data_IF_651701191229
#
_entry.id   IF_651701191229
#
_cell.length_a   1.000
_cell.length_b   1.000
_cell.length_c   1.000
_cell.angle_alpha   90.00
_cell.angle_beta   90.00
_cell.angle_gamma   90.00
#
_symmetry.space_group_name_H-M   'P 1'
#
loop_
_entity.id
_entity.type
_entity.pdbx_description
1 polymer ?
#
# COMPACT_ATOMS: atom_id res chain seq x y z
N UNK A 1 -59.18 -1.78 -6.58
CA UNK A 1 -59.08 -1.57 -5.26
C UNK A 1 -57.40 -3.31 -5.81
N UNK A 2 -56.55 -3.29 -6.55
CA UNK A 2 -55.39 -3.75 -6.45
C UNK A 2 -54.22 -3.52 -7.25
N UNK A 3 -53.33 -3.50 -5.91
CA UNK A 3 -52.02 -2.99 -6.52
C UNK A 3 -51.14 -1.99 -5.13
N UNK A 4 -51.53 -3.40 -3.62
CA UNK A 4 -50.12 -2.57 -2.84
C UNK A 4 -49.52 -3.94 -2.23
N UNK A 5 -50.11 -5.75 -2.91
CA UNK A 5 -49.94 -6.21 -2.29
C UNK A 5 -47.99 -7.20 -2.77
N UNK A 6 -47.67 -6.35 -3.73
CA UNK A 6 -46.68 -7.07 -4.84
C UNK A 6 -45.33 -6.73 -4.69
N UNK A 7 -44.75 -5.60 -4.06
CA UNK A 7 -43.81 -5.27 -3.79
C UNK A 7 -42.64 -5.97 -3.11
N UNK A 8 -43.88 -6.40 -1.93
CA UNK A 8 -42.19 -7.12 -1.04
C UNK A 8 -41.77 -8.37 -0.82
N UNK A 9 -42.08 -9.22 -1.96
CA UNK A 9 -42.11 -10.82 -2.36
C UNK A 9 -40.71 -11.14 -2.70
N UNK A 10 -39.81 -10.18 -3.46
CA UNK A 10 -38.30 -10.39 -4.05
C UNK A 10 -37.44 -10.16 -3.56
N UNK A 11 -37.92 -9.67 -1.88
CA UNK A 11 -36.51 -9.99 -1.30
C UNK A 11 -35.89 -11.06 -0.69
N UNK A 12 -37.03 -11.97 -0.64
CA UNK A 12 -36.90 -13.16 0.33
C UNK A 12 -36.01 -14.24 -0.12
N UNK A 13 -35.06 -13.76 -1.46
CA UNK A 13 -34.57 -14.93 -2.53
C UNK A 13 -32.86 -14.81 -2.36
N UNK A 14 -32.27 -13.09 -1.98
CA UNK A 14 -31.03 -12.44 -2.23
C UNK A 14 -29.67 -13.16 -1.54
N UNK A 15 -30.08 -13.14 -0.47
CA UNK A 15 -29.13 -13.81 0.55
C UNK A 15 -28.96 -15.24 0.36
N UNK A 16 -29.63 -16.02 -0.13
CA UNK A 16 -29.97 -17.58 0.28
C UNK A 16 -28.98 -18.52 -0.23
N UNK A 17 -27.76 -17.64 -1.06
CA UNK A 17 -26.75 -18.56 -0.92
C UNK A 17 -25.74 -18.24 0.45
N UNK A 18 -25.88 -16.92 0.53
CA UNK A 18 -25.06 -17.10 2.27
C UNK A 18 -26.03 -17.38 3.26
N UNK A 19 -27.41 -17.31 3.46
CA UNK A 19 -27.97 -18.24 3.75
C UNK A 19 -27.85 -19.85 4.38
N UNK A 20 -27.35 -20.51 3.03
CA UNK A 20 -26.89 -21.77 2.93
C UNK A 20 -25.47 -22.08 3.46
N UNK A 21 -24.84 -21.20 3.29
CA UNK A 21 -23.24 -21.31 4.06
C UNK A 21 -23.63 -21.08 5.56
N UNK A 22 -24.17 -20.07 5.90
CA UNK A 22 -24.49 -19.24 7.51
C UNK A 22 -25.32 -20.03 8.61
N UNK A 23 -25.99 -20.59 7.55
CA UNK A 23 -27.14 -21.18 8.29
C UNK A 23 -27.58 -22.75 8.17
N UNK A 24 -26.47 -23.53 7.79
CA UNK A 24 -26.11 -24.86 7.98
C UNK A 24 -24.98 -25.67 8.61
N UNK A 25 -24.82 -26.38 9.27
CA UNK A 25 -23.94 -27.08 10.15
C UNK A 25 -23.02 -28.08 8.71
N UNK A 26 -21.87 -27.81 8.83
CA UNK A 26 -20.72 -28.93 7.99
C UNK A 26 -19.32 -29.54 8.31
N UNK A 27 -18.83 -30.36 7.71
CA UNK A 27 -18.11 -30.50 8.39
C UNK A 27 -16.63 -30.40 8.31
N UNK A 28 -16.25 -29.20 7.69
CA UNK A 28 -15.66 -28.48 7.44
C UNK A 28 -15.40 -27.14 8.30
N UNK A 29 -16.47 -26.88 8.48
CA UNK A 29 -16.80 -25.51 9.96
C UNK A 29 -15.72 -25.84 11.20
N UNK A 30 -15.36 -24.49 11.71
CA UNK A 30 -14.89 -24.02 12.77
C UNK A 30 -15.81 -24.45 13.68
N UNK A 31 -14.96 -25.35 15.10
CA UNK A 31 -15.73 -25.88 16.45
C UNK A 31 -16.44 -24.80 16.80
N UNK A 32 -15.95 -23.42 16.74
CA UNK A 32 -16.72 -22.31 17.58
C UNK A 32 -17.86 -21.74 16.66
N UNK A 33 -17.95 -22.68 15.44
CA UNK A 33 -19.09 -21.71 14.35
C UNK A 33 -20.37 -22.60 15.15
N UNK A 34 -21.49 -21.14 15.32
CA UNK A 34 -22.72 -21.67 15.47
C UNK A 34 -23.73 -21.41 13.88
N UNK A 35 -24.09 -22.10 13.52
CA UNK A 35 -24.76 -21.84 12.18
C UNK A 35 -26.22 -20.92 12.58
N UNK A 36 -26.64 -20.21 12.10
CA UNK A 36 -27.46 -18.97 12.13
C UNK A 36 -27.87 -17.95 11.11
N UNK A 37 -29.39 -17.80 10.73
CA UNK A 37 -29.28 -17.24 9.33
C UNK A 37 -29.32 -15.35 9.69
N UNK A 38 -29.46 -15.25 11.17
CA UNK A 38 -29.25 -13.99 11.96
C UNK A 38 -28.13 -13.63 11.36
N UNK A 39 -26.64 -14.09 11.22
CA UNK A 39 -25.40 -13.79 10.56
C UNK A 39 -25.53 -13.09 9.46
N UNK A 40 -25.99 -12.99 8.61
CA UNK A 40 -26.73 -12.52 7.18
C UNK A 40 -26.92 -11.34 7.36
N UNK A 41 -27.56 -11.09 8.14
CA UNK A 41 -28.32 -9.30 8.78
C UNK A 41 -26.90 -8.67 9.31
N UNK A 42 -26.48 -9.28 10.77
CA UNK A 42 -25.19 -8.97 10.98
C UNK A 42 -24.61 -8.47 10.08
N UNK A 43 -24.15 -9.45 8.88
CA UNK A 43 -23.49 -8.18 7.68
C UNK A 43 -23.94 -7.47 7.13
N UNK A 44 -24.61 -7.23 7.08
CA UNK A 44 -25.92 -6.40 5.72
C UNK A 44 -25.92 -5.33 6.83
N UNK A 45 -26.00 -5.24 8.14
CA UNK A 45 -26.25 -4.24 9.01
C UNK A 45 -25.26 -3.16 9.67
N UNK A 46 -24.63 -4.31 10.44
CA UNK A 46 -23.77 -3.78 11.59
C UNK A 46 -22.30 -3.98 11.35
N UNK A 47 -21.72 -5.00 10.51
CA UNK A 47 -20.63 -4.94 9.98
C UNK A 47 -19.90 -3.68 8.96
N UNK A 48 -18.98 -3.44 9.78
CA UNK A 48 -18.12 -1.65 8.53
C UNK A 48 -17.26 -2.18 8.26
N UNK A 49 -17.11 -2.49 7.11
CA UNK A 49 -15.65 -2.48 6.10
C UNK A 49 -15.24 -1.50 5.46
N UNK A 50 -13.91 -0.96 5.42
CA UNK A 50 -12.97 -0.27 5.05
C UNK A 50 -12.12 -0.76 4.10
N UNK A 51 -12.68 -0.10 2.70
CA UNK A 51 -11.93 -0.43 1.20
C UNK A 51 -11.00 0.74 1.23
N UNK A 52 -9.87 0.08 0.94
CA UNK A 52 -8.04 1.42 0.45
C UNK A 52 -8.17 0.92 -0.48
N UNK A 53 -8.29 1.83 -1.52
CA UNK A 53 -8.22 2.10 -2.86
C UNK A 53 -9.16 1.96 -3.92
N UNK A 54 -9.93 2.36 -4.77
CA UNK A 54 -10.90 2.27 -5.48
C UNK A 54 -10.12 1.62 -7.10
N UNK A 55 -8.70 1.88 -7.10
CA UNK A 55 -8.12 1.05 -8.58
C UNK A 55 -8.66 -0.51 -9.02
N UNK A 56 -8.26 -0.93 -10.48
CA UNK A 56 -8.76 -2.34 -10.97
C UNK A 56 -9.23 -3.58 -9.45
N UNK A 57 -8.07 -3.80 -8.82
CA UNK A 57 -8.58 -4.42 -7.55
C UNK A 57 -9.48 -3.93 -6.33
N UNK A 58 -9.30 -2.54 -6.12
CA UNK A 58 -10.66 -1.87 -5.53
C UNK A 58 -12.20 -2.10 -5.84
N UNK A 59 -12.00 -1.62 -7.20
CA UNK A 59 -12.91 -2.09 -7.99
C UNK A 59 -14.04 -3.27 -7.70
N UNK A 60 -13.31 -4.31 -7.83
CA UNK A 60 -13.71 -5.85 -7.58
C UNK A 60 -13.75 -6.19 -6.65
N UNK A 61 -13.41 -5.53 -5.70
CA UNK A 61 -13.62 -5.86 -4.06
C UNK A 61 -14.89 -5.11 -3.31
N UNK A 62 -15.28 -4.39 -3.98
CA UNK A 62 -16.22 -3.28 -3.54
C UNK A 62 -17.82 -4.22 -4.47
N UNK A 63 -17.54 -4.25 -5.60
CA UNK A 63 -18.80 -5.57 -6.12
C UNK A 63 -18.38 -6.36 -4.81
N UNK A 64 -17.40 -7.10 -5.05
CA UNK A 64 -17.80 -8.68 -4.38
C UNK A 64 -17.88 -8.79 -3.08
N UNK A 65 -17.91 -7.36 -2.24
CA UNK A 65 -18.12 -6.95 -1.20
C UNK A 65 -19.64 -7.11 -1.17
N UNK A 66 -20.08 -6.13 -2.01
CA UNK A 66 -21.48 -5.40 -2.05
C UNK A 66 -22.42 -7.27 -2.49
N UNK A 67 -22.06 -7.65 -3.15
CA UNK A 67 -22.38 -9.18 -3.48
C UNK A 67 -22.35 -10.22 -2.24
N UNK A 68 -21.43 -10.16 -1.35
CA UNK A 68 -21.28 -11.16 -0.12
C UNK A 68 -21.98 -10.57 1.04
N UNK A 69 -22.69 -9.45 0.72
CA UNK A 69 -24.05 -9.24 2.19
C UNK A 69 -23.35 -7.73 2.80
N UNK A 70 -22.11 -7.48 2.40
CA UNK A 70 -21.55 -6.38 3.37
C UNK A 70 -22.02 -5.13 2.59
N UNK A 71 -22.84 -4.52 3.75
CA UNK A 71 -23.69 -3.12 3.13
C UNK A 71 -23.31 -1.95 3.78
N UNK A 72 -22.14 -1.68 4.74
CA UNK A 72 -21.77 -0.67 5.12
C UNK A 72 -20.55 -0.20 4.98
N UNK A 73 -19.82 0.12 3.97
CA UNK A 73 -18.65 -0.04 3.44
C UNK A 73 -18.17 1.29 3.03
N UNK A 74 -16.73 1.92 3.81
CA UNK A 74 -16.14 3.24 3.16
C UNK A 74 -15.19 2.90 2.45
N UNK A 75 -14.76 4.21 1.15
CA UNK A 75 -13.53 3.32 0.42
C UNK A 75 -13.20 4.76 0.45
N UNK A 76 -11.76 5.00 0.59
CA UNK A 76 -10.56 5.59 0.46
C UNK A 76 -9.66 5.29 -0.79
N UNK A 77 -9.68 6.86 -1.76
CA UNK A 77 -8.80 6.88 -3.11
C UNK A 77 -8.92 8.22 -3.17
N UNK A 78 -7.58 8.65 -3.12
CA UNK A 78 -7.18 10.02 -3.58
C UNK A 78 -7.21 10.23 -5.34
N UNK A 79 -7.12 9.30 -6.08
CA UNK A 79 -6.80 9.76 -7.40
C UNK A 79 -7.97 10.20 -8.31
N UNK A 80 -8.15 10.54 -9.37
CA UNK A 80 -9.09 10.56 -10.38
C UNK A 80 -8.77 10.07 -11.50
N UNK A 81 -9.85 9.43 -11.89
CA UNK A 81 -10.81 8.64 -13.38
C UNK A 81 -9.21 9.24 -14.71
N UNK A 82 -8.97 8.35 -15.04
CA UNK A 82 -8.17 8.54 -16.42
C UNK A 82 -8.41 7.55 -17.59
N UNK A 83 -8.45 7.63 -18.53
CA UNK A 83 -8.86 6.97 -19.81
C UNK A 83 -7.68 5.53 -19.75
N UNK A 84 -6.68 5.27 -19.20
CA UNK A 84 -5.90 4.64 -18.89
C UNK A 84 -6.68 3.36 -18.51
N UNK A 85 -7.52 3.58 -17.13
CA UNK A 85 -8.12 2.97 -16.13
C UNK A 85 -9.69 1.80 -16.74
N UNK A 86 -9.54 3.17 -17.66
CA UNK A 86 -11.36 1.97 -18.28
C UNK A 86 -10.90 0.13 -19.11
N UNK A 87 -9.92 -0.06 -19.56
CA UNK A 87 -9.60 -1.16 -19.20
C UNK A 87 -10.15 -2.12 -18.36
N UNK A 88 -9.74 -1.68 -17.01
CA UNK A 88 -9.70 -3.27 -16.53
C UNK A 88 -10.89 -2.49 -14.80
N UNK A 89 -11.00 -0.98 -14.75
CA UNK A 89 -11.79 -0.45 -13.73
C UNK A 89 -12.81 -0.29 -14.17
N UNK A 90 -14.06 -1.38 -14.16
CA UNK A 90 -15.23 -1.38 -15.22
C UNK A 90 -15.97 -0.59 -14.40
N UNK A 91 -16.15 0.23 -12.88
CA UNK A 91 -17.16 1.17 -12.45
C UNK A 91 -17.03 2.32 -12.90
N UNK A 92 -16.24 2.39 -14.06
CA UNK A 92 -16.12 3.89 -14.45
C UNK A 92 -15.98 4.10 -16.27
N UNK A 93 -17.01 4.91 -16.22
CA UNK A 93 -17.25 4.98 -17.96
C UNK A 93 -16.44 6.71 -18.39
N UNK A 94 -16.02 6.20 -19.99
CA UNK A 94 -16.12 7.84 -20.65
C UNK A 94 -16.15 9.09 -19.43
N UNK A 95 -17.66 8.89 -19.55
CA UNK A 95 -18.41 10.25 -18.76
C UNK A 95 -17.73 10.65 -17.64
N UNK A 96 -16.81 9.78 -16.66
CA UNK A 96 -16.45 9.60 -15.35
C UNK A 96 -14.96 10.46 -15.02
N UNK A 97 -14.17 10.42 -16.72
CA UNK A 97 -12.99 10.81 -16.52
C UNK A 97 -12.77 12.35 -15.72
N UNK A 98 -12.14 12.46 -15.21
CA UNK A 98 -11.41 13.34 -14.39
C UNK A 98 -12.20 13.55 -12.66
N UNK A 99 -13.38 12.86 -12.67
CA UNK A 99 -13.81 12.49 -11.24
C UNK A 99 -13.14 11.83 -10.75
N UNK A 100 -13.41 12.16 -9.49
CA UNK A 100 -12.34 11.23 -8.32
C UNK A 100 -12.96 9.67 -8.71
N UNK A 101 -12.09 8.76 -8.12
CA UNK A 101 -12.48 7.35 -8.20
C UNK A 101 -13.24 6.67 -7.33
N UNK A 102 -13.38 7.37 -5.89
CA UNK A 102 -13.91 6.72 -4.50
C UNK A 102 -15.59 7.29 -4.90
N UNK A 103 -15.47 8.84 -5.30
CA UNK A 103 -16.96 8.87 -5.51
C UNK A 103 -17.90 8.36 -5.94
N UNK A 104 -17.15 8.29 -7.42
CA UNK A 104 -17.75 7.11 -8.93
C UNK A 104 -17.87 6.07 -8.40
N UNK A 105 -16.92 5.34 -7.80
CA UNK A 105 -17.10 3.94 -7.12
C UNK A 105 -18.31 3.24 -6.24
N UNK A 106 -18.43 4.64 -5.26
CA UNK A 106 -19.37 4.71 -4.59
C UNK A 106 -20.64 4.68 -5.20
N UNK A 107 -20.78 5.66 -6.08
CA UNK A 107 -22.61 6.35 -6.86
C UNK A 107 -22.75 4.45 -7.60
N UNK A 108 -22.21 4.25 -8.36
CA UNK A 108 -21.91 2.78 -9.27
C UNK A 108 -22.23 1.43 -8.63
N UNK A 109 -21.82 1.38 -7.28
CA UNK A 109 -22.02 0.42 -6.45
C UNK A 109 -23.36 0.44 -5.72
N UNK A 110 -23.65 1.55 -5.02
CA UNK A 110 -24.90 2.15 -4.38
C UNK A 110 -25.99 2.05 -5.06
N UNK A 111 -26.00 2.20 -6.69
CA UNK A 111 -27.10 2.24 -7.51
C UNK A 111 -27.37 1.19 -8.19
N UNK A 112 -26.17 -0.21 -8.15
CA UNK A 112 -26.05 -1.45 -8.56
C UNK A 112 -27.08 -2.34 -7.35
N UNK A 113 -26.81 -2.21 -6.07
CA UNK A 113 -26.67 -2.64 -5.27
C UNK A 113 -27.76 -2.30 -4.31
N UNK A 114 -28.85 -1.82 -4.39
CA UNK A 114 -29.48 -0.48 -3.82
C UNK A 114 -29.38 -0.84 -1.82
N UNK A 115 -29.25 -2.16 -1.82
CA UNK A 115 -29.30 -2.25 -0.20
C UNK A 115 -28.11 -1.92 0.48
N UNK A 116 -26.57 -1.79 -0.34
CA UNK A 116 -25.03 -1.76 0.22
C UNK A 116 -24.89 -0.11 0.32
N UNK A 117 -24.61 0.77 1.20
CA UNK A 117 -24.34 1.83 1.17
C UNK A 117 -22.88 1.91 1.18
N UNK A 118 -22.49 2.72 0.51
CA UNK A 118 -20.81 2.69 0.17
C UNK A 118 -20.63 4.76 0.31
N UNK A 119 -19.28 4.86 1.37
CA UNK A 119 -19.41 5.94 2.24
C UNK A 119 -18.14 6.66 1.29
N UNK A 120 -17.83 7.27 -0.33
CA UNK A 120 -16.17 7.57 -0.65
C UNK A 120 -15.32 8.57 0.58
N UNK A 121 -14.43 8.29 0.14
CA UNK A 121 -13.30 9.37 0.83
C UNK A 121 -12.47 9.60 -0.11
N UNK A 122 -12.40 10.94 -1.10
CA UNK A 122 -11.66 11.32 -1.78
C UNK A 122 -10.29 11.87 -0.94
N UNK A 123 -9.79 11.46 -0.56
CA UNK A 123 -8.38 12.08 0.27
C UNK A 123 -7.16 10.94 0.40
N UNK A 124 -6.34 11.21 0.90
CA UNK A 124 -5.13 10.07 1.48
C UNK A 124 -5.61 9.72 2.91
N UNK A 125 -5.17 8.45 2.49
CA UNK A 125 -4.92 7.13 3.81
C UNK A 125 -4.39 8.20 5.01
N UNK A 126 -3.65 8.83 5.08
CA UNK A 126 -2.42 9.76 5.74
C UNK A 126 -2.96 10.49 6.46
N UNK A 127 -4.48 11.36 5.90
CA UNK A 127 -5.18 12.42 6.16
C UNK A 127 -6.26 11.92 7.57
N UNK A 128 -6.19 10.61 7.64
CA UNK A 128 -7.29 10.19 8.22
C UNK A 128 -6.47 9.99 10.10
N UNK A 129 -7.40 9.95 11.08
CA UNK A 129 -7.01 10.04 12.72
C UNK A 129 -7.17 8.45 12.48
N UNK A 130 -6.07 8.04 13.68
CA UNK A 130 -6.40 6.90 14.30
C UNK A 130 -8.04 6.55 14.81
N UNK A 131 -8.36 7.43 15.22
CA UNK A 131 -10.13 7.29 15.73
C UNK A 131 -10.83 6.83 14.48
N UNK A 132 -10.86 7.31 13.59
CA UNK A 132 -11.46 6.66 11.82
C UNK A 132 -11.39 5.18 11.55
N UNK A 133 -9.85 4.66 11.50
CA UNK A 133 -9.46 3.27 11.38
C UNK A 133 -10.17 2.32 12.77
N UNK A 134 -10.49 3.30 13.76
CA UNK A 134 -11.16 2.17 15.09
C UNK A 134 -12.53 1.82 14.42
N UNK A 135 -13.18 2.46 13.43
CA UNK A 135 -14.57 2.05 13.88
C UNK A 135 -14.86 0.99 12.67
N UNK A 136 -13.91 0.68 12.13
CA UNK A 136 -14.05 -0.48 11.24
C UNK A 136 -13.64 -1.85 11.64
N UNK A 137 -14.55 -2.78 11.47
CA UNK A 137 -14.43 -4.46 11.67
C UNK A 137 -13.24 -5.17 11.22
N UNK A 138 -13.32 -4.72 9.70
CA UNK A 138 -12.07 -5.16 8.46
C UNK A 138 -11.45 -4.24 8.06
N UNK A 139 -10.27 -4.09 7.49
CA UNK A 139 -9.56 -3.25 6.53
C UNK A 139 -9.01 -4.28 5.35
N UNK A 140 -9.74 -3.59 3.97
CA UNK A 140 -8.99 -4.55 2.48
C UNK A 140 -8.70 -3.60 1.73
N UNK A 141 -7.31 -3.98 1.38
CA UNK A 141 -6.22 -2.68 0.51
C UNK A 141 -6.12 -3.68 -0.73
N UNK A 142 -6.25 -2.58 -1.66
CA UNK A 142 -6.28 -2.87 -2.93
C UNK A 142 -5.51 -2.14 -3.16
N UNK A 143 -4.26 -1.56 -3.07
CA UNK A 143 -3.14 -0.48 -2.85
C UNK A 143 -2.19 -0.89 -4.07
N UNK A 144 -2.00 -0.10 -4.50
CA UNK A 144 -0.94 0.14 -5.54
C UNK A 144 0.80 0.62 -5.73
N UNK A 145 0.89 0.69 -4.56
CA UNK A 145 2.50 1.35 -3.35
C UNK A 145 2.69 0.82 -2.10
N UNK A 146 3.80 0.05 -2.29
CA UNK A 146 4.38 -0.28 -1.35
C UNK A 146 4.48 0.84 0.26
N UNK A 147 4.68 1.90 0.14
CA UNK A 147 4.69 2.97 0.73
C UNK A 147 2.76 3.21 1.24
N UNK A 148 2.20 2.84 1.17
CA UNK A 148 0.84 3.10 1.31
C UNK A 148 0.81 1.86 2.27
N UNK A 149 0.84 0.61 1.37
CA UNK A 149 0.74 -0.80 2.44
C UNK A 149 1.22 -0.48 3.53
N UNK A 150 2.43 -0.17 3.50
CA UNK A 150 3.46 0.20 5.00
C UNK A 150 2.65 0.95 5.90
N UNK A 151 2.14 1.94 5.56
CA UNK A 151 1.53 2.98 6.13
C UNK A 151 0.38 2.26 6.64
N UNK A 152 -0.62 1.82 6.10
CA UNK A 152 -1.93 1.31 6.32
C UNK A 152 -1.46 0.36 7.29
N UNK A 153 -0.49 -0.55 7.67
CA UNK A 153 0.00 -1.58 7.87
C UNK A 153 0.23 -1.19 9.76
N UNK A 154 1.29 -0.29 9.76
CA UNK A 154 1.70 0.57 10.93
C UNK A 154 0.84 1.33 10.90
N UNK A 155 -0.21 1.46 10.94
CA UNK A 155 -1.69 2.71 11.55
C UNK A 155 -2.44 1.68 12.12
N UNK A 156 -3.15 0.24 11.42
CA UNK A 156 -3.53 -0.84 11.95
C UNK A 156 -2.89 -1.46 13.28
N UNK A 157 -1.60 -1.78 13.06
CA UNK A 157 -0.76 -2.23 14.31
C UNK A 157 -0.45 -1.30 15.36
N UNK A 158 -0.90 0.28 15.00
CA UNK A 158 -0.60 1.13 16.42
C UNK A 158 -2.07 0.72 16.95
N UNK A 159 -2.95 0.46 16.84
CA UNK A 159 -4.23 0.59 17.67
C UNK A 159 -4.05 -0.80 18.31
N UNK A 160 -3.09 -1.74 18.45
CA UNK A 160 -3.30 -2.91 19.03
C UNK A 160 -2.91 -2.63 20.15
N UNK A 161 -3.52 -2.71 21.48
CA UNK A 161 -2.90 -2.75 23.02
C UNK A 161 -2.40 -4.43 23.01
N UNK A 162 -1.29 -4.35 24.35
CA UNK A 162 -0.86 -5.51 24.13
C UNK A 162 -0.47 -5.76 25.96
N UNK A 163 -0.92 -7.05 26.75
CA UNK A 163 -0.69 -6.95 28.28
C UNK A 163 0.65 -7.16 28.25
N UNK A 164 0.83 -6.67 29.88
CA UNK A 164 2.10 -7.26 30.37
C UNK A 164 2.97 -8.38 30.19
N UNK A 165 2.19 -9.45 29.32
CA UNK A 165 2.73 -10.89 28.65
C UNK A 165 3.09 -10.64 27.43
N UNK A 166 2.80 -9.21 26.49
CA UNK A 166 2.88 -9.27 25.35
C UNK A 166 2.49 -9.50 24.21
N UNK A 167 0.92 -10.34 25.52
CA UNK A 167 -0.32 -10.71 24.02
C UNK A 167 -1.51 -10.05 23.74
N UNK A 168 -1.63 -9.65 22.27
CA UNK A 168 -2.40 -8.60 22.18
C UNK A 168 -3.77 -8.84 22.39
N UNK A 169 -4.70 -7.47 22.93
CA UNK A 169 -5.58 -7.55 23.14
C UNK A 169 -6.86 -7.75 21.93
N UNK A 170 -7.18 -8.95 21.55
CA UNK A 170 -8.01 -9.36 20.95
C UNK A 170 -9.19 -8.36 20.07
N UNK A 171 -10.04 -7.54 21.38
CA UNK A 171 -10.91 -6.73 21.02
C UNK A 171 -10.36 -5.45 19.90
N UNK A 172 -9.12 -4.93 20.12
CA UNK A 172 -8.37 -3.83 19.33
C UNK A 172 -7.69 -4.38 18.03
N UNK A 173 -7.95 -5.53 17.96
CA UNK A 173 -7.53 -6.09 16.43
C UNK A 173 -8.14 -5.49 15.54
N UNK A 174 -7.57 -5.13 14.44
CA UNK A 174 -8.98 -4.38 13.28
C UNK A 174 -7.87 -5.63 12.19
N UNK A 175 -8.65 -6.97 11.56
CA UNK A 175 -8.36 -7.47 11.07
C UNK A 175 -7.79 -6.86 9.39
N UNK A 176 -6.74 -7.16 8.71
CA UNK A 176 -6.08 -6.70 7.41
C UNK A 176 -5.95 -7.59 6.31
N UNK A 177 -6.56 -7.45 5.52
CA UNK A 177 -6.43 -8.34 4.07
C UNK A 177 -5.78 -7.88 3.14
N UNK A 178 -4.94 -7.74 2.70
CA UNK A 178 -3.87 -6.97 1.62
C UNK A 178 -4.06 -7.93 0.39
N UNK A 179 -4.01 -7.04 -1.02
CA UNK A 179 -3.83 -8.02 -2.13
C UNK A 179 -2.99 -7.06 -3.02
N UNK A 180 -2.32 -7.23 -3.87
CA UNK A 180 -1.42 -6.85 -5.19
C UNK A 180 -1.56 -8.07 -6.25
N UNK A 181 -1.62 -6.91 -7.12
CA UNK A 181 -1.43 -7.45 -8.51
C UNK A 181 -0.40 -6.59 -9.53
N UNK A 182 0.27 -7.71 -10.52
CA UNK A 182 1.35 -7.23 -11.15
C UNK A 182 1.09 -8.40 -12.35
N UNK A 183 0.21 -7.92 -13.47
CA UNK A 183 0.53 -8.47 -14.48
C UNK A 183 -0.73 -9.82 -14.30
N UNK A 184 -0.32 -10.84 -14.87
CA UNK A 184 -0.35 -12.24 -14.87
C UNK A 184 -0.35 -13.05 -13.22
N UNK A 185 0.45 -12.06 -12.76
CA UNK A 185 0.76 -12.28 -11.03
C UNK A 185 -0.38 -11.37 -9.88
N UNK A 186 -0.45 -12.07 -8.76
CA UNK A 186 -1.05 -11.01 -7.22
C UNK A 186 -0.80 -12.22 -6.44
N UNK A 187 -1.04 -11.84 -5.54
CA UNK A 187 -0.66 -12.31 -3.87
C UNK A 187 -2.27 -11.87 -3.22
N UNK A 188 -2.29 -12.68 -2.06
CA UNK A 188 -3.17 -12.40 -0.82
C UNK A 188 -2.66 -12.64 0.23
N UNK A 189 -2.56 -11.24 1.37
CA UNK A 189 -1.89 -11.76 2.47
C UNK A 189 -3.24 -11.17 3.75
N UNK A 190 -3.46 -12.13 4.56
CA UNK A 190 -3.93 -11.98 5.93
C UNK A 190 -3.44 -11.39 6.69
N UNK A 191 -3.45 -10.60 7.45
CA UNK A 191 -2.82 -10.05 8.70
C UNK A 191 -3.46 -9.76 9.88
N UNK A 192 -2.79 -10.93 10.83
CA UNK A 192 -3.51 -10.80 12.34
C UNK A 192 -2.63 -10.11 13.38
N UNK A 193 -2.86 -9.34 13.70
CA UNK A 193 -1.61 -8.13 14.73
C UNK A 193 -1.79 -9.34 16.03
N UNK A 194 0.14 -9.62 16.23
CA UNK A 194 0.47 -10.71 17.23
C UNK A 194 -0.12 -12.01 17.10
N UNK A 195 -0.37 -12.21 15.91
CA UNK A 195 -0.64 -13.86 15.96
C UNK A 195 0.75 -13.67 14.24
N UNK A 196 -0.11 -13.21 13.12
CA UNK A 196 0.44 -13.99 12.40
C UNK A 196 2.10 -12.76 11.45
N UNK A 197 2.40 -12.72 10.27
CA UNK A 197 3.57 -11.79 9.81
C UNK A 197 2.77 -10.89 9.40
N UNK A 198 3.13 -9.54 9.54
CA UNK A 198 2.49 -8.31 8.97
C UNK A 198 3.10 -7.65 7.66
N UNK A 199 2.89 -7.25 7.51
CA UNK A 199 3.32 -6.59 5.68
C UNK A 199 5.48 -6.28 5.96
N UNK A 200 5.30 -5.55 7.06
CA UNK A 200 6.57 -5.23 7.38
C UNK A 200 7.60 -6.96 7.25
N UNK A 201 7.30 -7.89 8.04
CA UNK A 201 7.26 -9.19 7.88
C UNK A 201 7.97 -9.57 6.77
N UNK A 202 6.81 -9.41 5.24
CA UNK A 202 7.08 -9.72 4.11
C UNK A 202 7.50 -8.52 3.44
N UNK A 203 8.23 -7.51 3.91
CA UNK A 203 9.44 -7.12 2.93
C UNK A 203 10.17 -6.90 2.00
N UNK A 204 11.09 -8.08 2.36
CA UNK A 204 12.09 -9.42 1.18
C UNK A 204 11.35 -9.75 0.34
N UNK A 205 9.94 -9.99 0.60
CA UNK A 205 9.14 -10.59 -0.82
C UNK A 205 8.56 -9.72 -1.87
N UNK A 206 9.04 -8.52 -1.64
CA UNK A 206 8.85 -7.68 -2.73
C UNK A 206 10.19 -7.57 -3.81
N UNK A 207 9.73 -7.75 -4.85
CA UNK A 207 10.43 -7.74 -5.90
C UNK A 207 11.63 -6.45 -5.63
N UNK A 208 12.87 -5.90 -6.20
CA UNK A 208 13.72 -5.43 -5.52
C UNK A 208 13.27 -4.30 -6.81
N UNK A 209 13.50 -2.92 -6.38
CA UNK A 209 13.18 -1.70 -7.59
C UNK A 209 13.87 -1.63 -8.27
N UNK A 210 14.11 -1.85 -9.74
CA UNK A 210 14.61 -1.62 -10.94
C UNK A 210 15.46 -0.34 -10.63
N UNK A 211 16.25 -0.02 -10.12
CA UNK A 211 16.93 1.30 -10.61
C UNK A 211 18.36 1.04 -11.57
N UNK A 212 18.67 1.97 -12.68
CA UNK A 212 19.80 1.92 -13.24
C UNK A 212 20.62 2.94 -12.54
N UNK A 213 22.27 2.18 -12.56
CA UNK A 213 23.07 2.69 -12.35
C UNK A 213 23.61 4.18 -12.80
N UNK A 214 23.56 5.45 -12.29
CA UNK A 214 23.63 6.79 -12.54
C UNK A 214 24.73 6.77 -13.72
N UNK A 215 25.95 6.06 -13.58
CA UNK A 215 27.13 5.99 -14.86
C UNK A 215 26.47 5.29 -15.71
N UNK A 216 25.89 4.14 -15.58
CA UNK A 216 25.36 3.32 -16.78
C UNK A 216 24.26 4.79 -17.57
N UNK A 217 23.66 5.47 -16.79
CA UNK A 217 22.15 6.23 -17.64
C UNK A 217 23.40 7.55 -18.32
N UNK A 218 24.32 8.13 -17.39
CA UNK A 218 25.10 9.24 -18.27
C UNK A 218 26.10 8.82 -19.42
N UNK A 219 27.14 7.87 -18.62
CA UNK A 219 28.39 7.58 -19.71
C UNK A 219 27.99 6.66 -20.83
N UNK A 220 27.31 5.60 -20.58
CA UNK A 220 27.41 3.98 -21.18
C UNK A 220 25.79 3.41 -21.17
N UNK A 221 25.06 4.00 -22.00
CA UNK A 221 23.03 3.49 -22.38
C UNK A 221 23.49 2.11 -22.99
N UNK A 222 22.81 1.32 -22.41
CA UNK A 222 22.56 0.46 -23.39
C UNK A 222 20.82 -0.12 -24.14
N UNK A 223 20.39 -0.32 -23.36
CA UNK A 223 19.25 -0.35 -23.36
C UNK A 223 18.30 1.08 -23.99
N UNK A 224 17.03 0.89 -23.98
CA UNK A 224 16.47 2.02 -24.93
C UNK A 224 15.87 2.90 -23.43
N UNK A 225 15.84 2.27 -22.97
CA UNK A 225 15.34 2.76 -21.07
C UNK A 225 16.38 3.78 -20.48
N UNK A 226 17.28 3.26 -20.69
CA UNK A 226 18.56 4.24 -20.27
C UNK A 226 18.56 5.34 -20.92
N UNK A 227 18.06 5.43 -22.32
CA UNK A 227 17.60 7.03 -22.97
C UNK A 227 16.94 7.64 -22.43
N UNK A 228 15.81 7.03 -22.04
CA UNK A 228 14.45 7.33 -21.01
C UNK A 228 14.62 8.01 -19.69
N UNK A 229 15.73 7.33 -19.54
CA UNK A 229 15.82 8.18 -18.01
C UNK A 229 16.62 9.16 -17.62
N UNK A 230 17.94 8.81 -18.81
CA UNK A 230 18.70 9.83 -18.83
C UNK A 230 18.23 11.63 -18.91
N UNK A 231 16.84 11.33 -20.29
CA UNK A 231 16.40 12.38 -20.30
C UNK A 231 15.82 12.79 -19.37
N UNK A 232 14.83 12.43 -18.16
CA UNK A 232 14.25 12.49 -17.45
C UNK A 232 14.67 12.68 -16.06
N UNK A 233 16.08 12.02 -16.08
CA UNK A 233 16.48 12.45 -14.68
C UNK A 233 17.98 13.43 -14.87
N UNK A 234 18.17 13.44 -15.62
CA UNK A 234 19.54 14.57 -16.16
C UNK A 234 18.68 15.66 -16.94
N UNK A 235 18.12 15.25 -18.52
CA UNK A 235 18.32 16.40 -19.21
C UNK A 235 17.05 17.52 -18.46
N UNK A 236 15.96 17.01 -18.51
CA UNK A 236 14.41 17.64 -17.92
C UNK A 236 15.28 18.66 -17.05
N UNK A 237 15.58 18.21 -15.82
CA UNK A 237 16.40 19.18 -14.86
C UNK A 237 17.28 20.22 -15.15
N UNK A 238 18.05 20.00 -16.41
CA UNK A 238 18.73 20.92 -16.73
C UNK A 238 18.33 21.70 -18.07
N UNK A 239 17.82 21.02 -18.82
CA UNK A 239 17.14 22.52 -19.85
C UNK A 239 15.53 22.92 -19.82
N UNK A 240 14.64 22.49 -18.67
CA UNK A 240 13.81 23.11 -18.00
C UNK A 240 12.86 23.56 -19.28
N UNK A 241 12.15 22.52 -19.83
CA UNK A 241 11.73 22.57 -21.58
C UNK A 241 10.80 23.56 -21.19
N UNK A 242 9.72 23.48 -20.80
CA UNK A 242 7.93 24.31 -20.12
C UNK A 242 8.55 25.36 -19.41
N UNK A 243 9.88 25.36 -18.66
CA UNK A 243 9.73 26.31 -16.97
C UNK A 243 9.98 28.00 -17.74
N UNK A 244 9.10 27.65 -18.79
CA UNK A 244 9.50 29.69 -19.03
C UNK A 244 8.08 30.31 -19.08
N UNK A 245 6.84 29.57 -18.92
CA UNK A 245 5.33 30.78 -19.19
C UNK A 245 4.60 30.96 -18.30
N UNK A 246 5.44 30.50 -16.88
CA UNK A 246 4.83 31.23 -15.56
C UNK A 246 6.33 31.09 -14.60
N UNK A 247 5.60 31.85 -13.36
CA UNK A 247 6.33 32.51 -12.44
C UNK A 247 6.78 31.86 -11.40
N UNK A 248 6.50 30.53 -11.65
CA UNK A 248 6.96 29.04 -10.68
C UNK A 248 8.11 28.01 -12.17
N UNK A 249 9.39 28.67 -10.97
CA UNK A 249 10.71 28.21 -11.74
C UNK A 249 10.47 26.09 -11.18
N UNK A 250 10.94 25.38 -11.99
CA UNK A 250 10.80 24.08 -12.05
C UNK A 250 9.45 23.51 -12.35
N UNK A 251 9.29 23.42 -13.87
CA UNK A 251 7.86 22.69 -14.02
C UNK A 251 8.52 20.89 -13.99
N UNK A 252 7.50 20.59 -12.89
CA UNK A 252 7.54 18.48 -13.32
C UNK A 252 7.08 18.10 -14.23
N UNK A 253 8.19 16.64 -14.34
CA UNK A 253 7.40 16.17 -15.40
C UNK A 253 5.75 15.52 -15.15
N UNK A 254 5.35 16.48 -15.60
CA UNK A 254 3.85 15.44 -15.83
C UNK A 254 3.60 14.33 -16.68
N UNK A 255 3.78 12.97 -16.26
CA UNK A 255 3.80 11.76 -16.97
C UNK A 255 2.12 11.61 -17.79
N UNK A 256 1.01 12.63 -17.82
CA UNK A 256 0.05 12.26 -18.18
C UNK A 256 0.00 13.99 -19.76
N UNK A 257 0.75 14.54 -19.59
CA UNK A 257 1.07 15.33 -20.31
C UNK A 257 1.29 14.98 -21.94
N UNK A 258 0.37 15.02 -22.83
CA UNK A 258 1.16 14.81 -24.11
C UNK A 258 2.35 15.81 -24.96
N UNK A 259 2.24 16.77 -24.06
CA UNK A 259 2.98 17.65 -24.52
C UNK A 259 4.61 16.79 -24.08
N UNK A 260 5.09 16.94 -22.56
CA UNK A 260 5.96 16.24 -21.78
C UNK A 260 6.38 15.30 -22.79
N UNK A 261 5.72 14.29 -22.83
CA UNK A 261 5.88 12.65 -23.04
C UNK A 261 6.71 13.26 -24.58
N UNK A 262 6.18 13.53 -25.53
CA UNK A 262 6.24 14.07 -26.74
C UNK A 262 8.02 14.63 -26.84
N UNK A 263 8.15 15.99 -26.06
CA UNK A 263 9.27 16.07 -25.93
C UNK A 263 10.29 15.10 -25.21
N UNK A 264 9.89 14.03 -24.29
CA UNK A 264 11.37 13.01 -23.10
C UNK A 264 11.40 12.59 -24.32
N UNK A 265 10.41 11.45 -25.63
CA UNK A 265 10.49 10.76 -26.72
C UNK A 265 11.94 11.37 -27.89
N UNK A 266 11.49 12.82 -28.24
CA UNK A 266 12.13 13.01 -29.11
C UNK A 266 13.91 13.16 -28.64
N UNK A 267 14.10 13.68 -27.47
CA UNK A 267 15.17 13.79 -26.78
C UNK A 267 15.91 12.40 -26.51
N UNK A 268 14.59 11.90 -26.13
CA UNK A 268 15.11 10.12 -26.00
C UNK A 268 15.83 9.19 -27.21
N UNK A 269 14.90 9.53 -28.67
CA UNK A 269 15.45 9.28 -29.36
C UNK A 269 16.79 9.97 -30.23
N UNK A 270 16.58 10.91 -29.68
CA UNK A 270 18.31 11.57 -30.24
C UNK A 270 19.15 11.55 -29.20
N UNK A 271 19.15 10.72 -27.83
CA UNK A 271 19.97 10.26 -27.20
C UNK A 271 20.43 8.31 -27.27
N UNK A 272 19.59 8.08 -28.10
CA UNK A 272 19.65 6.95 -28.62
C UNK A 272 20.17 6.57 -30.16
N UNK A 273 20.09 7.43 -30.66
CA UNK A 273 20.98 7.37 -31.93
C UNK A 273 22.49 7.70 -31.87
N UNK A 274 22.65 8.48 -31.20
CA UNK A 274 23.78 8.67 -30.74
C UNK A 274 25.03 7.48 -30.13
N UNK A 275 24.37 6.30 -29.45
CA UNK A 275 24.71 5.57 -28.87
C UNK A 275 24.49 4.29 -29.82
N UNK A 276 23.79 4.55 -30.94
CA UNK A 276 23.26 3.23 -31.91
C UNK A 276 22.42 2.31 -31.39
N UNK A 277 21.50 2.54 -30.16
CA UNK A 277 20.59 2.07 -29.51
C UNK A 277 18.90 2.31 -30.58
N UNK A 278 18.97 0.54 -30.54
CA UNK A 278 17.22 1.01 -30.84
C UNK A 278 16.11 0.66 -30.08
N UNK A 279 14.68 0.85 -30.63
CA UNK A 279 13.77 0.61 -29.92
C UNK A 279 12.95 1.64 -29.08
N UNK A 280 13.05 2.79 -28.84
CA UNK A 280 12.61 3.93 -27.93
C UNK A 280 11.37 3.92 -29.25
N UNK A 281 10.12 3.76 -28.20
CA UNK A 281 8.85 4.50 -28.56
C UNK A 281 8.25 4.95 -27.35
N UNK A 282 6.61 5.56 -28.13
CA UNK A 282 6.22 6.06 -27.25
C UNK A 282 5.40 5.55 -26.31
N UNK A 283 5.44 4.21 -26.60
CA UNK A 283 4.64 3.20 -25.63
C UNK A 283 6.20 2.89 -24.35
N UNK A 284 6.86 2.68 -24.62
CA UNK A 284 8.01 2.53 -23.36
C UNK A 284 8.30 4.06 -22.94
N UNK A 285 8.57 5.28 -24.01
CA UNK A 285 8.93 6.40 -22.98
C UNK A 285 7.72 6.83 -21.79
N UNK A 286 6.21 6.35 -22.04
CA UNK A 286 5.15 6.09 -21.21
C UNK A 286 5.39 5.30 -19.95
N UNK A 287 5.70 4.10 -20.52
CA UNK A 287 6.28 3.24 -19.35
C UNK A 287 6.89 3.37 -18.50
N UNK A 288 8.47 4.11 -18.93
CA UNK A 288 9.55 4.65 -18.17
C UNK A 288 9.39 5.24 -17.30
N UNK A 289 8.70 6.38 -17.71
CA UNK A 289 8.39 7.87 -17.10
C UNK A 289 7.28 7.88 -15.81
N UNK A 290 6.00 6.87 -16.46
CA UNK A 290 4.82 6.62 -15.23
C UNK A 290 5.61 5.66 -14.18
N UNK A 291 6.44 4.62 -14.79
CA UNK A 291 6.48 2.97 -14.44
C UNK A 291 5.62 2.52 -14.23
N UNK A 292 4.84 1.93 -15.54
CA UNK A 292 3.76 1.54 -15.48
C UNK A 292 3.60 0.23 -15.18
N UNK A 293 2.93 -0.21 -14.47
CA UNK A 293 2.91 -2.09 -13.89
C UNK A 293 1.84 -2.50 -14.68
N UNK A 294 1.78 -3.33 -15.52
CA UNK A 294 1.03 -3.96 -16.34
C UNK A 294 -0.33 -4.40 -15.59
N UNK A 295 -1.38 -4.19 -15.75
CA UNK A 295 -2.83 -4.79 -14.83
C UNK A 295 -4.19 -5.08 -16.13
N UNK A 296 -4.41 -6.11 -15.63
CA UNK A 296 -5.65 -6.97 -16.46
C UNK A 296 -6.63 -7.58 -15.80
N UNK A 297 -8.23 -7.18 -15.89
CA UNK A 297 -9.10 -7.27 -15.37
C UNK A 297 -9.26 -8.87 -14.86
N UNK A 298 -8.71 -9.83 -15.39
CA UNK A 298 -8.45 -11.28 -15.31
C UNK A 298 -7.63 -11.51 -13.19
N UNK A 299 -6.64 -10.95 -13.16
CA UNK A 299 -6.29 -11.08 -12.50
C UNK A 299 -6.31 -10.32 -11.00
N UNK A 300 -7.03 -9.21 -11.46
CA UNK A 300 -7.87 -8.44 -10.23
C UNK A 300 -8.95 -9.05 -9.48
N UNK A 301 -9.67 -9.76 -10.78
CA UNK A 301 -11.21 -10.51 -10.38
C UNK A 301 -10.44 -11.56 -9.28
N UNK A 302 -9.48 -12.42 -9.79
CA UNK A 302 -9.16 -13.38 -8.97
C UNK A 302 -8.65 -13.21 -7.41
N UNK A 303 -7.85 -12.06 -7.33
CA UNK A 303 -7.07 -11.50 -6.06
C UNK A 303 -8.57 -11.06 -5.47
N UNK A 304 -9.01 -10.29 -6.11
CA UNK A 304 -9.81 -10.00 -5.42
C UNK A 304 -11.24 -10.82 -4.38
N UNK A 305 -11.49 -11.69 -5.45
CA UNK A 305 -12.34 -12.68 -4.76
C UNK A 305 -11.80 -13.05 -3.55
N UNK A 306 -10.19 -13.93 -3.42
CA UNK A 306 -9.54 -14.55 -2.27
C UNK A 306 -10.02 -13.32 -1.22
N UNK A 307 -9.41 -12.07 -1.37
CA UNK A 307 -9.37 -10.81 -0.68
C UNK A 307 -10.94 -11.40 0.24
N UNK A 308 -11.93 -11.10 -0.39
CA UNK A 308 -13.46 -10.74 0.41
C UNK A 308 -13.70 -12.24 0.50
N UNK A 309 -13.59 -12.87 0.22
CA UNK A 309 -13.66 -14.38 0.68
C UNK A 309 -12.86 -14.74 1.93
N UNK A 310 -11.82 -13.94 2.43
CA UNK A 310 -11.03 -14.55 3.54
C UNK A 310 -11.76 -13.18 4.48
N UNK A 311 -12.11 -11.91 3.93
CA UNK A 311 -12.64 -11.03 5.05
C UNK A 311 -14.32 -11.32 4.80
N UNK A 312 -14.98 -12.31 4.32
CA UNK A 312 -16.01 -13.25 4.90
C UNK A 312 -15.74 -14.21 6.00
N UNK A 313 -15.10 -15.14 5.81
CA UNK A 313 -14.02 -16.06 6.80
C UNK A 313 -14.06 -15.56 7.86
N UNK A 314 -13.66 -14.38 8.13
CA UNK A 314 -12.41 -13.74 9.36
C UNK A 314 -13.97 -13.23 10.37
N UNK A 315 -14.70 -12.51 9.42
CA UNK A 315 -16.21 -11.93 10.25
C UNK A 315 -17.04 -12.59 10.99
N UNK A 316 -17.48 -14.14 10.29
CA UNK A 316 -18.37 -14.97 10.12
C UNK A 316 -17.41 -16.41 10.80
N UNK A 317 -16.51 -16.56 11.34
CA UNK A 317 -15.78 -17.85 12.07
C UNK A 317 -16.45 -18.89 11.26
N UNK A 318 -16.63 -18.88 9.87
CA UNK A 318 -17.52 -20.07 9.59
C UNK A 318 -16.40 -21.25 9.17
N UNK A 319 -15.67 -20.98 8.76
CA UNK A 319 -14.56 -21.49 8.33
C UNK A 319 -12.71 -21.04 8.78
N UNK A 320 -11.93 -21.72 8.27
CA UNK A 320 -10.75 -21.38 8.79
C UNK A 320 -10.00 -19.94 7.43
N UNK A 321 -10.06 -19.36 7.91
CA UNK A 321 -9.29 -18.62 6.61
C UNK A 321 -7.76 -18.66 6.48
N UNK A 322 -7.17 -18.03 5.53
CA UNK A 322 -5.99 -18.60 5.12
C UNK A 322 -4.84 -17.94 5.85
N UNK A 323 -3.71 -18.82 6.23
CA UNK A 323 -3.04 -19.00 6.96
C UNK A 323 -1.99 -17.47 6.50
N UNK A 324 -2.33 -16.79 6.56
CA UNK A 324 -1.02 -15.99 6.02
C UNK A 324 -1.11 -15.48 4.33
N UNK A 325 -0.66 -16.13 3.72
CA UNK A 325 -0.12 -15.46 2.52
C UNK A 325 -0.84 -16.45 1.53
N UNK A 326 -0.78 -16.17 0.18
CA UNK A 326 -1.09 -16.81 -1.12
C UNK A 326 -0.80 -16.31 -2.48
N UNK A 327 0.16 -16.90 -3.11
CA UNK A 327 0.45 -16.54 -4.50
C UNK A 327 -0.57 -17.06 -5.56
N UNK A 328 -0.50 -16.61 -6.34
CA UNK A 328 -0.84 -16.42 -7.83
C UNK A 328 -0.12 -16.06 -9.06
N UNK A 329 -0.67 -17.21 -10.15
CA UNK A 329 0.59 -16.75 -11.49
C UNK A 329 -0.90 -17.44 -12.50
N UNK A 330 -0.85 -16.76 -13.27
CA UNK A 330 -1.45 -17.53 -14.78
C UNK A 330 -0.61 -17.41 -16.19
N UNK A 331 0.95 -17.73 -15.84
CA UNK A 331 1.71 -17.19 -17.03
C UNK A 331 1.90 -18.85 -17.85
N UNK A 332 1.86 -19.85 -17.26
CA UNK A 332 1.85 -21.44 -17.87
C UNK A 332 1.20 -21.73 -16.79
N UNK A 333 -0.13 -21.90 -17.06
CA UNK A 333 -1.37 -23.01 -16.61
C UNK A 333 -1.66 -21.74 -15.59
N UNK A 334 -2.48 -22.30 -14.91
CA UNK A 334 -3.35 -21.46 -13.13
C UNK A 334 -2.30 -22.26 -12.35
N UNK A 335 -1.53 -21.47 -11.24
CA UNK A 335 -0.77 -21.88 -10.16
C UNK A 335 -1.21 -21.15 -9.13
N UNK A 336 -1.39 -21.69 -7.57
CA UNK A 336 -1.09 -21.23 -6.64
C UNK A 336 -0.86 -21.42 -5.53
N UNK A 337 -0.15 -20.94 -4.58
CA UNK A 337 0.81 -21.65 -3.30
C UNK A 337 0.29 -20.80 -2.26
N UNK A 338 0.28 -21.36 -1.06
CA UNK A 338 0.47 -20.93 0.12
C UNK A 338 1.34 -21.71 0.79
N UNK A 339 1.53 -20.20 2.05
CA UNK A 339 2.54 -20.34 3.04
C UNK A 339 2.24 -19.34 4.33
N UNK A 340 2.87 -19.69 5.21
CA UNK A 340 2.85 -18.82 6.36
C UNK A 340 3.89 -17.85 6.15
N UNK A 341 3.67 -16.99 6.81
CA UNK A 341 4.87 -15.81 6.96
C UNK A 341 4.86 -15.82 8.30
N UNK A 342 6.16 -16.25 8.48
CA UNK A 342 6.96 -15.86 10.32
C UNK A 342 6.65 -14.78 10.46
N UNK A 343 6.08 -14.76 11.80
CA UNK A 343 6.15 -13.24 12.67
C UNK A 343 7.79 -12.78 12.78
N UNK A 344 8.53 -12.22 12.26
CA UNK A 344 9.78 -11.89 12.72
C UNK A 344 9.51 -11.12 14.54
N UNK A 345 10.73 -11.78 15.01
CA UNK A 345 10.85 -11.35 16.47
C UNK A 345 11.09 -9.91 17.00
N UNK A 346 11.98 -9.22 15.95
CA UNK A 346 12.55 -7.81 15.90
C UNK A 346 11.32 -6.78 15.02
N UNK A 347 10.31 -7.24 14.41
CA UNK A 347 9.55 -6.04 13.52
C UNK A 347 8.95 -5.41 14.42
N UNK A 348 9.71 -3.89 13.75
CA UNK A 348 9.62 -2.67 14.37
C UNK A 348 8.13 -2.37 13.90
N UNK A 349 6.98 -2.92 13.83
CA UNK A 349 5.58 -2.43 13.27
C UNK A 349 4.74 -3.64 14.61
N UNK A 350 4.90 -4.53 14.22
CA UNK A 350 4.09 -5.73 15.18
C UNK A 350 4.49 -5.81 16.49
N UNK A 351 5.76 -5.76 16.94
CA UNK A 351 6.30 -6.11 17.92
C UNK A 351 6.40 -4.71 19.59
N UNK A 352 6.36 -3.69 18.54
CA UNK A 352 6.46 -2.75 19.34
C UNK A 352 7.73 -2.70 20.49
N UNK A 353 8.70 -2.92 20.10
CA UNK A 353 10.01 -3.33 20.91
C UNK A 353 10.94 -2.80 19.95
N UNK A 354 12.12 -2.01 20.74
CA UNK A 354 13.01 -1.05 19.94
C UNK A 354 13.88 -2.78 19.56
N UNK A 355 14.20 -2.03 18.16
CA UNK A 355 15.01 -3.04 17.16
C UNK A 355 16.40 -2.58 17.74
N UNK A 356 17.50 -3.22 17.89
CA UNK A 356 19.08 -2.86 18.09
C UNK A 356 19.67 -2.20 16.82
N UNK A 357 20.00 -1.36 17.10
CA UNK A 357 21.06 -0.25 15.63
C UNK A 357 22.51 -0.67 15.90
N UNK A 358 23.03 -1.83 15.17
CA UNK A 358 24.30 -1.52 15.76
C UNK A 358 24.75 -1.13 14.59
N UNK A 359 25.94 -0.33 14.79
CA UNK A 359 27.19 0.44 13.92
C UNK A 359 28.25 0.77 14.71
N UNK A 360 29.58 1.13 13.97
CA UNK A 360 30.38 1.12 14.17
C UNK A 360 30.55 2.24 15.33
N UNK A 361 31.56 2.94 16.18
CA UNK A 361 31.88 4.08 17.34
C UNK A 361 32.30 4.78 16.05
N UNK A 362 33.23 4.96 14.90
CA UNK A 362 33.40 5.70 13.86
C UNK A 362 32.11 5.84 12.85
N UNK A 363 31.46 5.48 12.91
CA UNK A 363 30.13 5.69 12.02
C UNK A 363 29.70 7.03 11.91
N UNK A 364 29.15 7.87 11.02
CA UNK A 364 28.55 8.76 10.85
C UNK A 364 27.36 8.69 10.85
N UNK A 365 26.89 9.94 11.12
CA UNK A 365 25.14 10.35 11.14
C UNK A 365 24.40 9.64 9.70
N UNK A 366 25.63 10.52 8.73
CA UNK A 366 25.09 9.77 7.33
C UNK A 366 25.01 8.26 7.25
N UNK A 367 26.40 7.71 7.81
CA UNK A 367 26.08 6.08 7.72
C UNK A 367 25.10 5.88 8.83
N UNK A 368 24.12 6.08 9.11
CA UNK A 368 23.08 5.84 10.15
C UNK A 368 21.57 6.17 9.21
N UNK A 369 22.06 6.91 8.29
CA UNK A 369 20.65 7.41 8.16
C UNK A 369 20.82 6.30 6.51
N UNK A 370 21.78 6.45 6.16
CA UNK A 370 21.49 5.29 5.00
C UNK A 370 21.54 4.03 5.01
N UNK A 371 22.04 3.69 6.13
CA UNK A 371 21.36 2.27 6.83
C UNK A 371 20.12 2.18 6.92
N UNK A 372 19.50 3.35 7.48
CA UNK A 372 17.64 3.31 7.89
C UNK A 372 17.14 3.50 6.39
N UNK A 373 17.78 4.37 5.32
CA UNK A 373 17.25 4.04 4.25
C UNK A 373 17.48 2.80 2.90
N UNK A 374 18.71 1.63 3.30
CA UNK A 374 19.02 1.08 2.26
C UNK A 374 19.24 -0.55 2.92
N UNK A 375 18.68 -0.88 4.07
CA UNK A 375 18.78 -1.78 4.61
C UNK A 375 17.59 -2.94 4.63
N UNK A 376 17.80 -3.78 3.44
CA UNK A 376 16.40 -4.42 3.35
C UNK A 376 15.42 -4.86 4.66
N UNK A 377 15.38 -4.49 5.55
CA UNK A 377 14.16 -4.90 6.67
C UNK A 377 13.35 -3.45 6.93
N UNK A 378 14.45 -2.25 6.35
CA UNK A 378 14.01 -1.16 7.31
C UNK A 378 13.36 -0.32 5.53
N UNK A 379 14.22 -0.05 4.45
CA UNK A 379 13.74 0.27 3.06
C UNK A 379 13.60 1.82 3.71
N UNK A 380 13.43 2.88 4.62
CA UNK A 380 12.63 3.90 4.70
C UNK A 380 13.24 4.79 3.54
N UNK A 381 12.12 5.49 3.61
CA UNK A 381 12.10 6.83 2.47
C UNK A 381 12.20 7.95 2.58
N UNK A 382 12.37 8.88 3.49
CA UNK A 382 12.58 10.15 4.11
C UNK A 382 12.42 10.01 5.55
N UNK A 383 13.54 9.27 6.12
CA UNK A 383 13.87 9.13 7.72
C UNK A 383 14.15 10.49 8.44
N UNK A 384 13.46 10.97 9.28
CA UNK A 384 13.78 11.81 10.42
C UNK A 384 14.02 11.03 11.72
N UNK A 385 15.59 11.78 12.46
CA UNK A 385 16.31 11.30 13.51
C UNK A 385 16.61 11.78 14.43
N UNK A 386 15.39 11.81 15.39
CA UNK A 386 15.81 12.23 17.05
C UNK A 386 16.23 11.51 18.06
N UNK A 387 16.55 12.29 19.20
CA UNK A 387 17.07 11.55 20.21
C UNK A 387 16.67 12.15 21.30
N UNK A 388 16.71 12.06 22.94
CA UNK A 388 16.53 12.51 24.28
C UNK A 388 18.06 12.90 24.47
N UNK A 389 18.48 14.02 24.93
CA UNK A 389 19.85 14.33 25.36
C UNK A 389 19.25 15.22 26.05
N UNK A 390 20.02 15.29 27.87
CA UNK A 390 19.56 15.88 28.78
C UNK A 390 18.63 16.96 28.97
N UNK A 391 17.29 15.52 28.79
CA UNK A 391 15.62 15.69 29.31
C UNK A 391 15.08 16.14 28.06
N UNK A 392 15.92 16.58 26.83
CA UNK A 392 15.34 17.37 25.95
C UNK A 392 15.04 16.78 24.52
N UNK A 393 14.12 17.11 24.03
CA UNK A 393 14.24 16.36 22.53
C UNK A 393 15.54 17.10 21.39
N UNK A 394 16.24 16.42 20.61
CA UNK A 394 16.87 16.67 19.85
C UNK A 394 17.00 16.28 18.61
N UNK A 395 16.43 17.05 17.92
CA UNK A 395 16.54 16.39 16.29
C UNK A 395 17.97 16.91 15.80
N UNK A 396 18.28 15.19 15.20
CA UNK A 396 19.57 15.19 14.40
C UNK A 396 19.63 15.31 12.93
N UNK A 397 18.63 14.77 12.63
CA UNK A 397 18.30 15.06 10.95
C UNK A 397 17.53 15.21 10.38
N UNK A 398 16.64 15.98 9.57
CA UNK A 398 15.44 16.06 8.50
C UNK A 398 15.50 16.06 7.11
N UNK A 399 14.94 14.77 6.65
CA UNK A 399 15.14 14.72 4.89
C UNK A 399 14.59 15.59 4.32
N UNK A 400 13.30 16.10 4.55
CA UNK A 400 12.02 16.82 3.83
C UNK A 400 11.86 18.70 4.35
N UNK A 401 13.07 19.10 5.02
CA UNK A 401 13.08 20.85 5.16
C UNK A 401 13.95 21.27 4.55
N UNK A 402 14.00 22.11 3.85
CA UNK A 402 14.89 23.31 3.25
C UNK A 402 15.05 24.31 4.32
N UNK A 403 13.89 24.22 5.56
CA UNK A 403 14.65 25.24 6.31
C UNK A 403 15.22 25.08 7.09
N UNK A 404 15.44 23.67 7.18
CA UNK A 404 16.50 23.03 8.17
C UNK A 404 17.80 22.56 7.77
N UNK A 405 18.81 23.16 7.18
CA UNK A 405 19.48 23.06 6.11
C UNK A 405 20.73 22.76 7.25
N UNK A 406 20.31 23.65 8.44
CA UNK A 406 21.53 23.52 9.59
C UNK A 406 22.07 22.19 9.92
N UNK A 407 21.12 21.30 10.03
CA UNK A 407 20.91 19.63 10.53
C UNK A 407 21.56 18.72 9.38
N UNK A 408 21.59 19.40 8.48
CA UNK A 408 22.59 18.44 7.23
C UNK A 408 24.60 18.58 7.72
N UNK A 409 24.64 19.54 8.46
CA UNK A 409 25.95 20.08 9.27
C UNK A 409 26.19 18.81 9.57
N UNK A 410 25.23 17.92 10.35
CA UNK A 410 25.10 16.70 11.47
C UNK A 410 25.68 15.97 10.14
N UNK A 411 25.45 15.40 9.48
CA UNK A 411 25.42 14.47 8.33
C UNK A 411 27.51 13.65 8.70
N UNK A 412 27.65 14.68 8.12
CA UNK A 412 29.44 14.13 8.07
C UNK A 412 29.87 13.76 9.89
N UNK A 413 29.16 14.26 10.84
CA UNK A 413 29.97 14.62 11.84
C UNK A 413 29.43 12.88 13.00
N UNK A 414 30.34 12.36 13.43
CA UNK A 414 30.62 10.89 14.03
C UNK A 414 29.20 10.64 14.90
N UNK A 415 28.98 9.61 15.27
CA UNK A 415 27.93 9.53 16.21
C UNK A 415 28.74 9.71 17.58
N UNK A 416 29.83 9.78 18.03
CA UNK A 416 30.59 10.48 19.20
C UNK A 416 30.31 11.55 19.36
N UNK A 417 30.60 12.53 17.71
CA UNK A 417 30.59 14.02 18.11
C UNK A 417 29.17 14.61 18.35
N UNK A 418 28.15 13.74 17.96
CA UNK A 418 27.09 13.85 18.30
C UNK A 418 26.14 14.04 19.59
N UNK A 419 27.58 13.13 20.62
CA UNK A 419 27.16 12.75 21.92
C UNK A 419 26.29 11.61 22.04
N UNK A 420 26.16 11.10 21.26
CA UNK A 420 25.39 9.79 21.11
C UNK A 420 26.11 8.89 21.68
N UNK A 421 25.55 8.12 22.64
CA UNK A 421 26.08 7.03 23.41
C UNK A 421 25.49 5.20 23.53
N UNK A 422 25.90 4.36 23.85
CA UNK A 422 25.92 3.07 23.48
C UNK A 422 24.43 2.92 24.59
N UNK A 423 23.69 2.77 23.97
CA UNK A 423 21.97 1.94 24.19
C UNK A 423 21.18 3.05 24.33
N UNK A 424 21.64 3.96 23.68
CA UNK A 424 20.85 5.58 23.34
C UNK A 424 19.80 4.99 22.64
N UNK A 425 18.23 5.64 23.16
CA UNK A 425 17.06 5.39 21.68
C UNK A 425 16.84 6.81 21.05
N UNK A 426 16.59 5.75 19.65
CA UNK A 426 16.80 6.71 18.61
C UNK A 426 14.96 6.78 18.12
N UNK A 427 14.66 8.26 18.08
CA UNK A 427 12.99 7.75 17.77
C UNK A 427 12.98 8.35 16.09
N UNK A 428 12.71 7.62 15.46
CA UNK A 428 12.82 7.89 13.53
C UNK A 428 11.59 7.99 13.09
N UNK A 429 11.15 8.69 12.51
CA UNK A 429 9.98 9.20 11.52
C UNK A 429 10.05 8.95 10.40
N UNK A 430 9.35 8.16 9.95
CA UNK A 430 9.69 8.04 7.95
C UNK A 430 8.27 7.88 7.60
N UNK A 431 8.09 8.49 6.20
CA UNK A 431 6.81 8.27 5.41
C UNK A 431 6.06 6.91 5.21
N UNK A 432 6.92 6.26 5.32
CA UNK A 432 6.11 4.73 5.05
C UNK A 432 5.55 4.01 6.25
N UNK A 433 5.89 4.98 7.41
CA UNK A 433 4.96 4.36 8.98
C UNK A 433 3.78 5.73 9.63
N UNK A 434 3.28 5.22 10.25
CA UNK A 434 2.13 5.90 11.04
C UNK A 434 2.82 6.46 12.13
N UNK A 435 3.73 6.00 13.14
CA UNK A 435 4.08 6.19 14.47
C UNK A 435 5.84 6.33 14.03
N UNK A 436 6.57 7.39 15.07
CA UNK A 436 7.41 7.34 15.33
C UNK A 436 8.19 5.63 15.58
N UNK A 437 9.09 5.08 15.12
CA UNK A 437 10.06 3.64 15.23
C UNK A 437 11.31 4.27 16.40
N UNK A 438 11.00 3.24 17.93
CA UNK A 438 12.22 3.57 18.27
C UNK A 438 13.38 2.38 18.01
N UNK A 439 14.49 2.94 18.07
CA UNK A 439 15.93 2.07 17.55
C UNK A 439 16.84 2.08 18.96
N UNK A 440 16.95 0.56 19.31
CA UNK A 440 18.79 0.88 20.54
C UNK A 440 19.82 0.97 19.77
N UNK A 441 20.08 2.31 20.20
CA UNK A 441 22.11 2.36 19.70
C UNK A 441 22.68 1.63 20.01
N UNK A 442 23.33 0.68 19.62
CA UNK A 442 24.39 -0.91 19.82
C UNK A 442 25.97 -0.11 19.46
N UNK A 443 26.58 0.76 19.83
CA UNK A 443 28.23 0.65 19.41
C UNK A 443 29.48 -0.16 19.67
N UNK A 444 29.21 -0.78 18.96
CA UNK A 444 30.55 -2.63 19.00
C UNK A 444 31.11 -2.14 18.06
N UNK A 445 32.32 -2.68 18.68
CA UNK A 445 33.67 -2.94 17.70
C UNK A 445 34.35 -3.91 17.13
N UNK A 446 32.35 -4.31 16.81
CA UNK A 446 32.91 -5.94 15.72
C UNK A 446 32.90 -5.20 14.04
N UNK A 447 34.01 -5.69 13.12
CA UNK A 447 34.84 -6.04 12.12
C UNK A 447 33.27 -6.79 11.52
#
# INVERSE_FOLDING_TARGET
MASEGNVLRDHDNRWKALECILGRSGPLQRSEFEPSTEMVRLLTENVRVLVVGAGGLGCEILKSLAFMGFCNIDVIDMDTIDISNLNRQFLFTDKDIGRSKAEVAAEFITRRVETCKVTPHNRRIQDFSPDFYKQFDIVLCGLDSVIARRWINSMLASLVKYDEDGKPDLHTIIPLVDGGTEGFKGHVIVVLFGFTGCIECSLDLYPPQVNFPLCTIAQTPRLPEHCVEYVRLLLWPKEQPFGLICVLANVAIDGDSPEHLEWIYNRSCERAKEFGIQGVNMRLVKGVVKRIIPAVASTNAVIASAIVTEAFKLLTICYDYLNNYMNFADIEGIYTYRFQIERKPDCLVCNNMPKSLCLSPKSTLRDLVDHLKHDSDLQMQSPTVMTVMDGANRTLFVDFDEAMHGLRDNLPKTLKELHLTDGQLLTVTDVTTSKPLTFRLCLSNSN
#
